data_IF_801203199837
#
_entry.id   IF_801203199837
#
_cell.length_a   1.000
_cell.length_b   1.000
_cell.length_c   1.000
_cell.angle_alpha   90.00
_cell.angle_beta   90.00
_cell.angle_gamma   90.00
#
_symmetry.space_group_name_H-M   'P 1'
#
loop_
_entity.id
_entity.type
_entity.pdbx_description
1 polymer ?
#
# COMPACT_ATOMS: atom_id res chain seq x y z
N UNK A 1 22.34 18.95 -21.71
CA UNK A 1 21.87 18.10 -22.85
C UNK A 1 22.78 17.13 -23.01
N UNK A 2 23.38 15.92 -22.98
CA UNK A 2 23.90 15.28 -23.35
C UNK A 2 23.54 14.83 -25.15
N UNK A 3 24.20 14.94 -25.90
CA UNK A 3 23.83 14.50 -27.41
C UNK A 3 24.58 13.17 -27.42
N UNK A 4 23.63 12.35 -27.75
CA UNK A 4 24.07 10.56 -27.92
C UNK A 4 24.39 10.79 -29.38
N UNK A 5 25.50 10.81 -29.97
CA UNK A 5 25.75 10.62 -31.63
C UNK A 5 25.27 9.34 -32.36
N UNK A 6 25.13 8.43 -31.09
CA UNK A 6 24.44 7.15 -31.84
C UNK A 6 23.06 6.79 -31.36
N UNK A 7 22.06 7.77 -30.68
CA UNK A 7 21.08 7.80 -30.31
C UNK A 7 21.14 7.18 -28.90
N UNK A 8 20.02 7.64 -28.31
CA UNK A 8 19.79 7.48 -26.92
C UNK A 8 20.51 5.89 -26.46
N UNK A 9 21.05 5.12 -25.27
CA UNK A 9 21.82 3.88 -24.87
C UNK A 9 20.64 3.15 -25.05
N UNK A 10 19.46 3.67 -24.01
CA UNK A 10 18.13 3.27 -23.93
C UNK A 10 17.23 2.58 -25.01
N UNK A 11 17.12 3.67 -26.20
CA UNK A 11 16.75 3.15 -27.36
C UNK A 11 17.09 2.01 -28.29
N UNK A 12 18.88 2.00 -27.97
CA UNK A 12 19.30 1.35 -28.44
C UNK A 12 19.39 -0.02 -27.84
N UNK A 13 18.94 0.16 -26.64
CA UNK A 13 18.94 -1.41 -25.78
C UNK A 13 17.47 -2.03 -25.92
N UNK A 14 16.37 -1.18 -26.17
CA UNK A 14 15.02 -1.72 -27.18
C UNK A 14 14.97 -2.27 -28.12
N UNK A 15 16.15 -1.90 -29.47
CA UNK A 15 16.40 -2.17 -30.58
C UNK A 15 16.88 -3.28 -30.36
N UNK A 16 17.67 -3.72 -29.27
CA UNK A 16 18.71 -4.82 -29.29
C UNK A 16 17.24 -6.22 -29.00
N UNK A 17 16.30 -5.68 -27.65
CA UNK A 17 15.80 -6.72 -27.39
C UNK A 17 13.97 -7.08 -28.36
N UNK A 18 13.99 -5.65 -29.42
CA UNK A 18 13.44 -6.60 -30.59
C UNK A 18 14.20 -7.81 -31.67
N UNK A 19 15.64 -7.54 -31.73
CA UNK A 19 15.91 -8.60 -32.51
C UNK A 19 15.97 -9.64 -31.52
N UNK A 20 16.10 -10.50 -30.09
CA UNK A 20 15.28 -11.07 -29.25
C UNK A 20 13.76 -12.01 -29.72
N UNK A 21 12.91 -11.16 -30.76
CA UNK A 21 12.07 -12.10 -31.06
C UNK A 21 12.03 -12.62 -32.17
N UNK A 22 13.15 -12.37 -32.81
CA UNK A 22 12.98 -12.49 -34.63
C UNK A 22 14.68 -14.12 -34.06
N UNK A 23 15.15 -14.06 -33.70
CA UNK A 23 16.64 -15.21 -33.37
C UNK A 23 16.70 -15.39 -32.56
N UNK A 24 16.78 -16.42 -32.18
CA UNK A 24 17.89 -17.26 -31.00
C UNK A 24 18.98 -16.42 -31.07
N UNK A 25 19.22 -15.85 -29.57
CA UNK A 25 20.32 -15.44 -29.12
C UNK A 25 20.66 -15.92 -27.69
N UNK A 26 22.08 -15.39 -27.47
CA UNK A 26 22.65 -15.73 -26.03
C UNK A 26 22.11 -15.48 -25.04
N UNK A 27 21.68 -15.77 -23.47
CA UNK A 27 20.85 -15.22 -22.93
C UNK A 27 21.82 -13.87 -21.96
N UNK A 28 22.96 -14.18 -22.19
CA UNK A 28 23.74 -13.26 -21.70
C UNK A 28 23.67 -12.02 -22.64
N UNK A 29 23.60 -11.68 -23.88
CA UNK A 29 23.35 -10.87 -24.56
C UNK A 29 21.89 -9.96 -24.19
N UNK A 30 21.04 -10.33 -23.53
CA UNK A 30 19.56 -10.06 -23.29
C UNK A 30 19.67 -9.52 -22.11
N UNK A 31 20.36 -10.18 -20.94
CA UNK A 31 20.64 -9.69 -19.52
C UNK A 31 20.82 -8.29 -19.96
N UNK A 32 22.35 -7.99 -20.74
CA UNK A 32 22.97 -6.72 -20.80
C UNK A 32 21.90 -5.82 -21.33
N UNK A 33 21.06 -6.22 -22.89
CA UNK A 33 20.05 -5.14 -22.81
C UNK A 33 19.16 -4.69 -21.52
N UNK A 34 18.96 -5.59 -20.73
CA UNK A 34 18.16 -5.85 -19.85
C UNK A 34 18.74 -4.17 -18.49
N UNK A 35 19.80 -4.84 -18.34
CA UNK A 35 20.76 -3.78 -17.62
C UNK A 35 20.33 -2.54 -18.24
N UNK A 36 20.87 -2.29 -19.15
CA UNK A 36 20.96 -0.81 -19.69
C UNK A 36 19.65 -0.26 -19.68
N UNK A 37 18.68 -1.18 -19.76
CA UNK A 37 17.09 -0.03 -19.26
C UNK A 37 17.01 0.09 -18.28
N UNK A 38 17.43 0.00 -17.31
CA UNK A 38 17.64 0.02 -15.46
C UNK A 38 18.47 0.89 -15.29
N UNK A 39 19.15 1.38 -15.92
CA UNK A 39 20.58 2.45 -15.90
C UNK A 39 19.28 3.54 -14.93
N UNK A 40 19.97 4.60 -13.92
CA UNK A 40 19.32 5.46 -13.06
C UNK A 40 18.78 6.41 -14.36
N UNK A 41 19.59 6.80 -15.21
CA UNK A 41 19.18 8.04 -16.16
C UNK A 41 17.75 7.61 -16.97
N UNK A 42 17.32 6.62 -17.03
CA UNK A 42 16.11 6.03 -17.62
C UNK A 42 14.97 6.38 -16.53
N UNK A 43 15.01 6.69 -15.28
CA UNK A 43 14.22 6.86 -14.31
C UNK A 43 13.33 8.60 -15.04
N UNK A 44 14.00 9.01 -15.69
CA UNK A 44 13.34 10.14 -16.55
C UNK A 44 12.00 10.02 -16.91
N UNK A 45 11.19 11.12 -17.22
CA UNK A 45 9.58 10.73 -17.67
C UNK A 45 9.70 10.97 -19.21
N UNK A 46 10.82 11.70 -19.65
CA UNK A 46 10.80 11.96 -21.18
C UNK A 46 11.43 10.50 -21.87
N UNK A 47 12.39 9.75 -20.79
CA UNK A 47 13.08 8.66 -21.23
C UNK A 47 11.96 7.87 -21.35
N UNK A 48 11.16 7.60 -20.02
CA UNK A 48 10.05 6.48 -20.10
C UNK A 48 9.20 6.70 -21.73
N UNK A 49 8.34 7.62 -21.64
CA UNK A 49 8.16 8.06 -23.07
C UNK A 49 8.30 7.76 -23.96
N UNK A 50 9.67 8.34 -24.40
CA UNK A 50 10.38 7.74 -25.91
C UNK A 50 10.46 5.87 -25.63
N UNK A 51 10.55 5.63 -24.65
CA UNK A 51 10.61 3.59 -25.04
C UNK A 51 9.24 3.23 -25.02
N UNK A 52 8.37 3.35 -24.20
CA UNK A 52 7.37 3.46 -24.66
C UNK A 52 7.04 3.75 -26.34
N UNK A 53 6.97 5.04 -26.69
CA UNK A 53 6.73 5.02 -28.33
C UNK A 53 7.41 4.05 -29.15
N UNK A 54 8.19 3.62 -28.81
CA UNK A 54 9.64 2.53 -29.32
C UNK A 54 8.57 1.11 -29.10
N UNK A 55 7.64 1.23 -28.66
CA UNK A 55 6.94 -0.14 -28.35
C UNK A 55 7.69 -1.23 -27.40
N UNK A 56 8.59 -0.84 -26.56
CA UNK A 56 9.21 -1.87 -25.30
C UNK A 56 7.71 -2.05 -24.52
N UNK A 57 7.10 -1.84 -24.23
CA UNK A 57 5.58 -2.56 -23.57
C UNK A 57 5.26 -4.18 -24.46
N UNK A 58 4.81 -3.88 -25.62
CA UNK A 58 4.55 -5.20 -26.21
C UNK A 58 6.31 -5.86 -26.18
N UNK A 59 6.91 -5.22 -26.16
CA UNK A 59 8.25 -5.94 -26.82
C UNK A 59 8.51 -6.88 -25.87
N UNK A 60 8.56 -6.71 -24.46
CA UNK A 60 8.85 -6.74 -23.12
C UNK A 60 7.60 -7.84 -23.00
N UNK A 61 6.47 -7.92 -23.13
CA UNK A 61 5.33 -9.00 -22.71
C UNK A 61 5.49 -9.93 -23.78
N UNK A 62 6.32 -10.04 -25.26
CA UNK A 62 6.40 -11.16 -25.96
C UNK A 62 7.49 -11.50 -25.82
N UNK A 63 8.66 -11.05 -25.33
CA UNK A 63 9.44 -11.85 -24.47
C UNK A 63 9.23 -12.56 -23.28
N UNK A 64 8.41 -11.98 -22.67
CA UNK A 64 7.90 -12.57 -21.08
C UNK A 64 6.96 -13.94 -21.79
N UNK A 65 6.35 -13.96 -22.73
CA UNK A 65 5.68 -15.39 -23.26
C UNK A 65 6.56 -16.50 -23.32
N UNK A 66 7.77 -15.69 -24.69
CA UNK A 66 8.72 -16.60 -24.83
C UNK A 66 9.71 -17.46 -23.92
N UNK A 67 9.52 -17.09 -22.49
CA UNK A 67 10.57 -17.17 -21.55
C UNK A 67 9.68 -17.95 -20.18
N UNK A 68 8.06 -17.96 -20.46
CA UNK A 68 7.44 -18.15 -19.76
C UNK A 68 7.20 -19.97 -20.08
N UNK A 69 7.08 -20.18 -21.41
CA UNK A 69 7.12 -21.52 -22.31
C UNK A 69 8.03 -22.41 -21.93
N UNK A 70 8.99 -21.70 -21.60
CA UNK A 70 10.31 -22.60 -21.36
C UNK A 70 10.55 -22.47 -19.91
N UNK A 71 9.97 -22.06 -19.24
CA UNK A 71 9.91 -22.39 -17.70
C UNK A 71 10.80 -21.51 -16.78
N UNK A 72 11.88 -20.21 -17.59
CA UNK A 72 12.05 -19.31 -17.17
C UNK A 72 12.09 -17.97 -16.27
N UNK A 73 11.60 -18.35 -14.61
CA UNK A 73 10.65 -17.44 -14.16
C UNK A 73 11.43 -16.40 -13.70
N UNK A 74 13.01 -16.86 -13.75
CA UNK A 74 13.95 -15.36 -13.32
C UNK A 74 14.19 -14.51 -14.38
N UNK A 75 14.22 -14.90 -15.55
CA UNK A 75 14.32 -14.08 -16.64
C UNK A 75 12.91 -13.23 -16.61
N UNK A 76 11.75 -14.05 -16.74
CA UNK A 76 10.62 -13.34 -16.67
C UNK A 76 10.52 -12.12 -15.47
N UNK A 77 10.97 -12.46 -14.41
CA UNK A 77 10.75 -11.62 -13.35
C UNK A 77 11.79 -10.45 -13.73
N UNK A 78 12.92 -10.75 -14.31
CA UNK A 78 13.80 -9.45 -15.07
C UNK A 78 13.06 -8.44 -15.98
N UNK A 79 12.55 -9.10 -17.13
CA UNK A 79 11.14 -8.55 -18.10
C UNK A 79 10.32 -7.26 -17.15
N UNK A 80 9.75 -8.15 -16.35
CA UNK A 80 8.62 -7.85 -15.78
C UNK A 80 9.10 -5.83 -15.30
N UNK A 81 9.90 -6.40 -14.84
CA UNK A 81 10.97 -5.56 -13.51
C UNK A 81 11.19 -4.03 -13.99
N UNK A 82 11.87 -4.91 -15.34
CA UNK A 82 12.21 -3.53 -16.33
C UNK A 82 10.88 -3.11 -16.88
N UNK A 83 9.40 -3.74 -17.27
CA UNK A 83 8.08 -2.97 -17.88
C UNK A 83 8.06 -2.56 -16.51
N UNK A 84 7.55 -2.54 -15.59
CA UNK A 84 7.40 -1.38 -14.32
C UNK A 84 8.07 -0.34 -14.20
N UNK A 85 9.09 -0.60 -14.30
CA UNK A 85 10.32 1.07 -14.55
C UNK A 85 9.48 1.58 -15.50
N UNK A 86 9.53 1.24 -16.52
CA UNK A 86 9.21 1.52 -18.06
C UNK A 86 7.95 2.72 -17.89
N UNK A 87 6.22 1.42 -17.44
CA UNK A 87 5.24 2.17 -17.88
C UNK A 87 5.10 2.76 -16.11
N UNK A 88 6.05 3.14 -15.35
CA UNK A 88 5.83 3.96 -13.98
C UNK A 88 5.59 5.46 -14.72
N UNK A 89 4.05 5.69 -14.05
CA UNK A 89 4.01 7.14 -14.65
C UNK A 89 2.77 7.40 -15.58
N UNK A 90 2.80 6.57 -16.30
CA UNK A 90 2.49 5.81 -17.56
C UNK A 90 1.77 4.86 -18.06
N UNK A 91 0.69 4.95 -17.31
CA UNK A 91 -0.37 3.87 -16.73
C UNK A 91 -1.31 3.68 -18.23
N UNK A 92 -1.65 4.88 -19.16
CA UNK A 92 -2.12 4.52 -19.98
C UNK A 92 -1.51 3.83 -21.85
N UNK A 93 -0.04 3.28 -21.02
CA UNK A 93 0.68 2.81 -21.99
C UNK A 93 0.31 0.90 -21.99
N UNK A 94 -0.41 0.84 -21.03
CA UNK A 94 -0.78 -0.54 -20.56
C UNK A 94 -1.96 -0.77 -21.15
N UNK A 95 -2.38 -1.46 -22.08
CA UNK A 95 -3.71 -2.05 -22.65
C UNK A 95 -4.24 -3.35 -21.96
N UNK A 96 -5.88 -2.93 -21.96
CA UNK A 96 -6.48 -4.28 -21.30
C UNK A 96 -6.13 -5.51 -22.24
N UNK A 97 -5.33 -6.02 -23.14
CA UNK A 97 -4.63 -6.94 -23.61
C UNK A 97 -3.91 -7.40 -23.27
N UNK A 98 -2.71 -6.24 -22.92
CA UNK A 98 -1.58 -6.77 -22.10
C UNK A 98 -1.56 -6.95 -20.08
N UNK A 99 -2.63 -6.88 -19.57
CA UNK A 99 -3.59 -6.87 -18.54
C UNK A 99 -4.23 -8.76 -18.47
N UNK A 100 -4.80 -8.39 -19.20
CA UNK A 100 -5.67 -9.69 -19.11
C UNK A 100 -4.52 -10.89 -20.08
N UNK A 101 -3.09 -10.86 -20.31
CA UNK A 101 -2.02 -11.54 -20.33
C UNK A 101 -1.30 -11.72 -18.97
N UNK A 102 -1.21 -10.79 -18.20
CA UNK A 102 -0.93 -10.93 -16.93
C UNK A 102 -1.40 -11.36 -15.95
N UNK A 103 -2.85 -11.19 -16.00
CA UNK A 103 -3.91 -12.04 -15.02
C UNK A 103 -3.73 -13.29 -15.30
N UNK A 104 -4.18 -13.79 -16.78
CA UNK A 104 -3.74 -15.19 -16.76
C UNK A 104 -2.56 -15.85 -16.54
N UNK A 105 -1.30 -15.47 -16.31
CA UNK A 105 -0.27 -15.94 -15.89
C UNK A 105 -0.45 -15.53 -14.48
N UNK A 106 -0.58 -15.01 -13.81
CA UNK A 106 -0.60 -14.33 -12.66
C UNK A 106 -1.63 -15.59 -11.99
N UNK A 107 -2.74 -16.14 -12.73
CA UNK A 107 -3.90 -17.49 -12.29
C UNK A 107 -3.16 -18.44 -12.19
N UNK A 108 -2.32 -18.74 -13.38
CA UNK A 108 -1.55 -20.02 -13.77
C UNK A 108 -0.26 -20.52 -12.21
N UNK A 109 0.11 -19.37 -11.94
CA UNK A 109 0.96 -19.01 -11.47
C UNK A 109 0.68 -19.70 -9.74
N UNK A 110 -0.78 -19.13 -9.38
CA UNK A 110 -1.27 -19.34 -8.19
C UNK A 110 -1.32 -20.76 -8.16
N UNK A 111 -1.99 -21.58 -9.70
CA UNK A 111 -2.60 -22.64 -9.40
C UNK A 111 -1.75 -24.03 -9.12
N UNK A 112 -0.48 -23.62 -9.67
CA UNK A 112 0.87 -24.00 -9.77
C UNK A 112 1.63 -24.10 -8.35
N UNK A 113 0.95 -23.28 -7.66
CA UNK A 113 1.80 -23.27 -5.47
C UNK A 113 1.07 -23.87 -5.19
N UNK A 114 -0.24 -24.51 -5.68
CA UNK A 114 -1.38 -25.64 -4.89
C UNK A 114 -0.81 -26.49 -5.21
N UNK A 115 -0.27 -26.77 -6.15
CA UNK A 115 0.44 -28.38 -6.77
C UNK A 115 2.16 -28.56 -6.29
N UNK A 116 3.33 -27.40 -6.36
CA UNK A 116 4.02 -27.53 -6.13
C UNK A 116 4.83 -26.35 -5.45
N UNK A 117 4.87 -26.25 -4.21
CA UNK A 117 5.16 -24.46 -3.36
C UNK A 117 6.44 -24.08 -3.70
N UNK A 118 7.12 -24.76 -3.93
CA UNK A 118 8.63 -25.18 -3.46
C UNK A 118 9.68 -24.44 -4.52
N UNK A 119 9.03 -23.16 -4.39
CA UNK A 119 10.27 -22.03 -5.99
C UNK A 119 10.20 -20.56 -5.53
N UNK A 120 11.26 -19.77 -5.04
CA UNK A 120 11.85 -18.45 -4.63
C UNK A 120 11.54 -17.49 -6.06
N UNK A 121 11.60 -18.33 -7.17
CA UNK A 121 11.31 -17.77 -8.38
C UNK A 121 10.49 -17.47 -8.83
N UNK A 122 9.04 -18.35 -8.36
CA UNK A 122 7.61 -18.15 -8.89
C UNK A 122 7.17 -16.63 -7.74
N UNK A 123 7.44 -16.87 -6.58
CA UNK A 123 7.80 -15.73 -5.65
C UNK A 123 7.39 -14.36 -6.51
N UNK A 124 8.43 -14.94 -7.04
CA UNK A 124 10.09 -13.02 -7.67
C UNK A 124 8.35 -12.74 -8.41
N UNK A 125 8.30 -13.86 -9.55
CA UNK A 125 7.91 -13.73 -10.82
C UNK A 125 6.04 -13.15 -10.30
N UNK A 126 5.51 -13.45 -9.51
CA UNK A 126 4.06 -13.30 -8.90
C UNK A 126 4.00 -11.74 -8.66
N UNK A 127 5.34 -11.50 -7.75
CA UNK A 127 5.39 -9.84 -7.64
C UNK A 127 6.01 -9.16 -8.39
N UNK A 128 6.45 -9.64 -9.40
CA UNK A 128 6.62 -8.66 -10.53
C UNK A 128 5.10 -8.35 -11.48
N UNK A 129 4.76 -9.28 -11.70
CA UNK A 129 3.36 -9.59 -12.21
C UNK A 129 2.30 -8.22 -11.50
N UNK A 130 2.41 -8.72 -10.07
CA UNK A 130 1.43 -7.71 -9.17
C UNK A 130 1.95 -6.12 -9.62
N UNK A 131 3.41 -5.72 -10.17
CA UNK A 131 3.83 -4.76 -9.88
C UNK A 131 3.65 -3.96 -11.07
N UNK A 132 3.55 -4.71 -11.88
CA UNK A 132 2.70 -4.41 -13.74
C UNK A 132 1.16 -3.95 -13.25
N UNK A 133 0.87 -4.82 -12.59
CA UNK A 133 -0.95 -4.65 -12.70
C UNK A 133 -0.99 -3.55 -12.02
N UNK A 134 -0.40 -3.25 -10.51
CA UNK A 134 -0.28 -2.34 -10.04
C UNK A 134 -0.22 -0.99 -10.59
N UNK A 135 0.76 -0.57 -11.29
CA UNK A 135 1.49 0.85 -11.90
C UNK A 135 0.34 1.13 -13.16
N UNK A 136 -0.26 0.09 -13.71
CA UNK A 136 -1.55 -0.14 -14.50
C UNK A 136 -2.50 0.55 -14.24
N UNK A 137 -2.71 0.49 -13.00
CA UNK A 137 -3.88 1.17 -11.99
C UNK A 137 -4.05 2.61 -11.53
N UNK A 138 -2.66 3.04 -11.81
CA UNK A 138 -2.56 4.44 -10.89
C UNK A 138 -2.78 5.49 -12.21
N UNK A 139 -3.50 6.52 -11.59
CA UNK A 139 -4.60 7.19 -12.56
C UNK A 139 -5.33 6.40 -13.56
N UNK A 140 -5.79 5.75 -13.64
CA UNK A 140 -6.38 4.70 -14.53
C UNK A 140 -7.53 4.17 -13.94
N UNK A 141 -8.77 4.92 -14.30
CA UNK A 141 -9.88 4.38 -13.53
C UNK A 141 -10.39 2.96 -15.05
N UNK A 142 -10.11 3.17 -15.96
CA UNK A 142 -10.43 2.16 -17.14
C UNK A 142 -9.51 1.30 -16.81
N UNK A 143 -8.56 0.50 -16.70
CA UNK A 143 -7.46 -0.06 -16.39
C UNK A 143 -8.08 -1.11 -14.92
N UNK A 144 -8.54 -0.27 -13.94
CA UNK A 144 -9.00 -0.63 -12.86
C UNK A 144 -10.55 -1.43 -12.53
N UNK A 145 -11.62 -0.57 -13.80
CA UNK A 145 -12.55 -1.42 -13.56
C UNK A 145 -12.23 -2.59 -14.28
N UNK A 146 -11.51 -2.89 -15.34
CA UNK A 146 -11.11 -4.00 -15.74
C UNK A 146 -10.61 -4.94 -15.39
N UNK A 147 -9.90 -4.45 -14.30
CA UNK A 147 -9.26 -5.16 -13.56
C UNK A 147 -10.13 -6.23 -12.70
N UNK A 148 -11.09 -5.26 -12.22
CA UNK A 148 -12.30 -5.30 -10.89
C UNK A 148 -12.79 -5.88 -11.50
N UNK A 149 -13.33 -6.61 -12.59
CA UNK A 149 -14.67 -7.47 -13.77
C UNK A 149 -13.86 -8.71 -13.48
N UNK A 150 -12.72 -9.10 -13.28
CA UNK A 150 -12.13 -10.29 -13.36
C UNK A 150 -11.89 -11.10 -12.06
N UNK A 151 -11.36 -11.79 -11.55
CA UNK A 151 -11.45 -13.30 -10.86
C UNK A 151 -10.28 -12.65 -9.92
N UNK A 152 -9.50 -11.63 -10.56
CA UNK A 152 -8.26 -11.62 -9.76
C UNK A 152 -8.23 -11.26 -8.44
N UNK A 153 -9.03 -9.94 -8.04
CA UNK A 153 -9.12 -9.63 -6.26
C UNK A 153 -9.43 -11.12 -6.24
N UNK A 154 -10.39 -12.17 -6.26
CA UNK A 154 -10.71 -13.03 -5.29
C UNK A 154 -9.44 -13.89 -5.38
N UNK A 155 -8.65 -14.32 -6.53
CA UNK A 155 -7.36 -15.23 -6.28
C UNK A 155 -6.50 -14.44 -5.86
N UNK A 156 -6.26 -12.97 -5.63
CA UNK A 156 -5.53 -12.63 -4.60
C UNK A 156 -5.36 -12.76 -3.52
N UNK A 157 -6.94 -12.53 -2.33
CA UNK A 157 -7.41 -13.65 -1.60
C UNK A 157 -6.88 -14.54 -1.12
N UNK A 158 -7.36 -15.44 -1.85
CA UNK A 158 -6.88 -17.04 -2.02
C UNK A 158 -5.17 -17.07 -1.97
N UNK A 159 -4.76 -16.46 -2.55
CA UNK A 159 -2.80 -16.17 -2.45
C UNK A 159 -2.71 -15.92 -1.52
N UNK A 160 -3.37 -14.84 -0.51
CA UNK A 160 -3.01 -14.85 0.40
C UNK A 160 -3.32 -16.04 1.67
N UNK A 161 -4.20 -16.43 1.42
CA UNK A 161 -4.83 -17.54 2.24
C UNK A 161 -3.43 -18.72 2.00
N UNK A 162 -2.99 -18.71 0.90
CA UNK A 162 -1.90 -20.06 0.26
C UNK A 162 -0.92 -19.75 1.02
N UNK A 163 -0.09 -18.07 1.30
CA UNK A 163 0.68 -17.77 2.23
C UNK A 163 0.80 -18.16 3.84
N UNK A 164 -0.52 -17.86 4.05
CA UNK A 164 -1.26 -18.37 5.19
C UNK A 164 -1.09 -19.76 5.50
N UNK A 165 -0.85 -20.78 5.05
CA UNK A 165 -0.86 -22.08 5.35
C UNK A 165 0.39 -22.48 4.89
N UNK A 166 1.48 -21.86 3.87
CA UNK A 166 2.85 -22.18 3.52
C UNK A 166 3.53 -21.22 4.57
N UNK A 167 3.56 -20.38 5.84
CA UNK A 167 4.14 -19.85 6.09
C UNK A 167 5.18 -20.36 7.01
N UNK A 168 4.78 -21.45 7.61
CA UNK A 168 5.71 -21.96 8.72
C UNK A 168 6.22 -23.35 8.05
N UNK A 169 6.23 -22.91 6.69
CA UNK A 169 7.34 -24.31 5.64
C UNK A 169 7.95 -23.28 4.89
N UNK A 170 8.34 -22.45 5.14
CA UNK A 170 9.03 -21.70 3.73
C UNK A 170 9.24 -20.03 4.45
N UNK A 171 11.06 -19.69 4.37
CA UNK A 171 11.05 -18.39 4.92
C UNK A 171 10.19 -17.32 4.59
N UNK A 172 10.48 -16.12 5.10
CA UNK A 172 9.35 -14.70 5.53
C UNK A 172 9.57 -14.19 3.79
N UNK A 173 11.16 -14.06 3.74
CA UNK A 173 11.50 -13.09 2.59
C UNK A 173 11.56 -14.44 0.89
N UNK A 174 10.61 -15.28 1.02
CA UNK A 174 10.55 -16.00 -0.02
C UNK A 174 9.32 -15.28 -0.57
N UNK A 175 8.67 -15.37 0.41
CA UNK A 175 7.01 -14.87 -0.79
C UNK A 175 6.56 -13.54 0.29
N UNK A 176 7.56 -12.96 0.91
CA UNK A 176 7.39 -11.23 1.18
C UNK A 176 7.05 -10.49 0.36
N UNK A 177 8.25 -10.33 -0.97
CA UNK A 177 7.83 -9.65 -2.45
C UNK A 177 6.39 -9.42 -2.85
N UNK A 178 6.24 -10.89 -3.13
CA UNK A 178 4.45 -11.27 -3.41
C UNK A 178 3.63 -10.65 -2.80
N UNK A 179 3.81 -11.10 -1.37
CA UNK A 179 2.72 -10.11 -0.13
C UNK A 179 2.65 -8.61 -0.33
N UNK A 180 3.61 -8.04 -0.66
CA UNK A 180 4.13 -6.75 -0.76
C UNK A 180 3.58 -6.04 -1.82
N UNK A 181 3.87 -6.79 -3.13
CA UNK A 181 3.19 -6.15 -4.34
C UNK A 181 2.21 -6.49 -4.60
N UNK A 182 1.38 -7.65 -4.19
CA UNK A 182 0.17 -8.13 -4.08
C UNK A 182 -0.76 -7.10 -2.71
N UNK A 183 -0.71 -6.52 -2.35
CA UNK A 183 -0.97 -5.48 -0.99
C UNK A 183 -1.21 -3.80 -1.48
N UNK A 184 0.01 -3.75 -2.74
CA UNK A 184 0.57 -2.47 -3.23
C UNK A 184 -1.06 -2.44 -4.70
N UNK A 185 -0.86 -3.86 -5.45
CA UNK A 185 -2.02 -3.73 -6.27
C UNK A 185 -3.44 -3.70 -5.51
N UNK A 186 -3.91 -4.29 -4.56
CA UNK A 186 -5.36 -4.48 -3.76
C UNK A 186 -5.54 -2.56 -3.63
N UNK A 187 -4.77 -1.95 -2.84
CA UNK A 187 -4.45 -0.48 -3.02
C UNK A 187 -4.22 0.14 -3.93
N UNK A 188 -4.04 -0.08 -4.83
CA UNK A 188 -4.64 0.40 -6.58
C UNK A 188 -5.64 0.56 -6.94
N UNK A 189 -6.77 -0.39 -6.59
CA UNK A 189 -8.16 -0.90 -7.11
C UNK A 189 -8.67 0.17 -6.38
N UNK A 190 -8.63 0.72 -5.21
CA UNK A 190 -9.34 1.44 -4.51
C UNK A 190 -9.15 3.62 -4.63
N UNK A 191 -8.07 3.68 -5.56
CA UNK A 191 -8.15 4.95 -5.73
C UNK A 191 -9.13 5.63 -6.36
N UNK A 192 -9.10 6.91 -5.77
CA UNK A 192 -9.81 7.77 -6.25
C UNK A 192 -8.98 8.84 -6.95
N UNK A 193 -7.96 8.68 -7.69
CA UNK A 193 -6.71 9.46 -8.22
C UNK A 193 -6.89 10.13 -9.96
N UNK A 194 -7.46 9.17 -10.81
CA UNK A 194 -8.09 9.60 -12.34
C UNK A 194 -8.99 10.99 -12.28
N UNK A 195 -8.64 12.09 -12.43
CA UNK A 195 -8.53 13.33 -13.32
C UNK A 195 -9.70 12.99 -14.37
N UNK A 196 -9.23 12.22 -15.29
CA UNK A 196 -10.10 12.04 -16.84
C UNK A 196 -11.50 11.21 -16.63
N UNK A 197 -11.94 10.86 -15.68
CA UNK A 197 -13.43 10.73 -15.75
C UNK A 197 -13.90 11.64 -13.88
N UNK A 198 -15.32 11.51 -14.17
CA UNK A 198 -16.04 12.24 -13.28
C UNK A 198 -16.15 11.94 -11.74
N UNK A 199 -16.35 10.54 -11.99
CA UNK A 199 -16.57 9.73 -10.24
C UNK A 199 -15.93 8.83 -10.64
N UNK A 200 -14.43 8.21 -9.65
CA UNK A 200 -14.03 6.62 -9.49
C UNK A 200 -14.99 5.81 -8.91
N UNK A 201 -14.39 4.59 -8.91
CA UNK A 201 -14.62 3.60 -8.68
C UNK A 201 -14.22 2.83 -6.66
N UNK A 202 -13.17 3.77 -6.45
CA UNK A 202 -12.69 3.23 -5.42
C UNK A 202 -13.15 2.86 -4.10
N UNK A 203 -14.40 3.88 -3.96
CA UNK A 203 -14.95 3.37 -2.40
C UNK A 203 -15.50 2.21 -2.59
N UNK A 204 -16.36 2.07 -3.53
CA UNK A 204 -16.58 0.52 -4.14
C UNK A 204 -16.27 -0.22 -3.98
N UNK A 205 -15.23 -0.26 -4.86
CA UNK A 205 -14.19 -1.58 -5.24
C UNK A 205 -13.93 -2.39 -3.80
N UNK A 206 -13.54 -0.86 -2.77
CA UNK A 206 -12.84 -0.90 -1.30
C UNK A 206 -13.68 -1.71 -0.82
N UNK A 207 -15.34 -1.62 -0.70
CA UNK A 207 -16.13 -2.50 -0.27
C UNK A 207 -16.35 -3.77 -0.97
N UNK A 208 -16.14 -4.19 -1.86
CA UNK A 208 -16.48 -5.14 -2.58
C UNK A 208 -15.25 -5.83 -2.25
N UNK A 209 -13.56 -4.98 -1.91
CA UNK A 209 -13.15 -6.50 -1.79
C UNK A 209 -12.95 -7.05 -0.14
N UNK A 210 -13.48 -6.08 0.49
CA UNK A 210 -13.86 -6.68 2.49
C UNK A 210 -14.69 -7.43 2.35
N UNK A 211 -16.13 -7.43 1.15
CA UNK A 211 -16.89 -7.94 1.52
C UNK A 211 -16.70 -9.49 1.29
N UNK A 212 -15.67 -9.82 0.44
CA UNK A 212 -15.14 -11.41 0.86
C UNK A 212 -15.47 -11.68 1.57
N UNK A 213 -15.58 -12.71 1.75
CA UNK A 213 -15.76 -13.53 3.68
C UNK A 213 -14.58 -13.97 4.26
N UNK A 214 -13.37 -14.10 3.03
CA UNK A 214 -12.49 -14.48 3.69
C UNK A 214 -11.42 -13.24 3.82
N UNK A 215 -11.33 -12.12 3.15
CA UNK A 215 -10.99 -11.36 3.20
C UNK A 215 -10.22 -10.95 4.76
N UNK A 216 -10.77 -10.56 5.49
CA UNK A 216 -10.24 -10.16 6.92
C UNK A 216 -9.80 -11.27 7.67
N UNK A 217 -10.14 -12.06 7.55
CA UNK A 217 -9.73 -12.96 8.30
C UNK A 217 -8.52 -13.43 7.97
N UNK A 218 -8.34 -13.71 6.68
CA UNK A 218 -7.16 -14.09 5.88
C UNK A 218 -5.75 -13.18 6.29
N UNK A 219 -6.25 -11.44 6.37
CA UNK A 219 -5.56 -10.47 6.61
C UNK A 219 -5.29 -10.56 8.11
N UNK A 220 -5.95 -11.01 9.40
CA UNK A 220 -5.74 -10.67 10.54
C UNK A 220 -4.50 -12.55 10.82
N UNK A 221 -4.50 -13.49 9.96
CA UNK A 221 -3.82 -14.64 10.31
C UNK A 221 -2.59 -14.46 9.86
N UNK A 222 -2.28 -13.59 8.78
CA UNK A 222 -1.43 -13.28 8.29
C UNK A 222 -0.43 -12.19 9.04
N UNK A 223 -1.43 -11.33 9.62
CA UNK A 223 -0.87 -10.22 10.87
C UNK A 223 -0.01 -11.59 12.20
N UNK A 224 -1.26 -11.83 12.22
CA UNK A 224 -0.80 -12.86 13.74
C UNK A 224 0.41 -13.29 13.54
N UNK A 225 0.65 -14.39 12.33
CA UNK A 225 1.28 -15.11 12.14
C UNK A 225 3.43 -14.55 11.89
N UNK A 226 3.05 -12.88 11.02
CA UNK A 226 4.33 -12.31 11.02
C UNK A 226 4.82 -11.63 12.52
N UNK A 227 3.59 -10.93 13.48
CA UNK A 227 4.21 -10.99 14.68
C UNK A 227 4.73 -11.97 15.41
N UNK A 228 4.47 -13.19 15.45
CA UNK A 228 5.36 -14.17 15.48
C UNK A 228 6.10 -14.68 15.36
N UNK A 229 6.54 -14.09 14.36
CA UNK A 229 7.99 -13.77 13.16
C UNK A 229 9.06 -13.09 13.84
N UNK A 230 10.33 -12.84 13.54
CA UNK A 230 11.07 -11.74 13.38
C UNK A 230 11.33 -10.93 12.87
N UNK A 231 10.37 -11.09 11.76
CA UNK A 231 10.54 -10.03 10.25
C UNK A 231 8.82 -9.57 10.55
N UNK A 232 9.03 -8.04 10.82
CA UNK A 232 7.70 -7.27 10.95
C UNK A 232 7.38 -6.65 9.92
N UNK A 233 8.25 -6.68 8.98
CA UNK A 233 8.12 -5.83 7.76
C UNK A 233 6.79 -5.56 6.73
N UNK A 234 6.34 -6.75 6.69
CA UNK A 234 5.42 -7.47 6.01
C UNK A 234 3.95 -6.90 6.54
N UNK A 235 4.02 -6.11 7.95
CA UNK A 235 2.76 -5.57 8.67
C UNK A 235 2.32 -4.23 8.38
N UNK A 236 3.17 -3.51 7.94
CA UNK A 236 2.93 -2.30 7.47
C UNK A 236 2.24 -2.39 5.90
N UNK A 237 2.62 -3.44 5.38
CA UNK A 237 2.14 -3.83 3.93
C UNK A 237 0.45 -3.60 4.14
N UNK A 238 0.13 -4.78 5.52
CA UNK A 238 -1.10 -5.50 5.66
C UNK A 238 -1.84 -4.24 6.03
N UNK A 239 -1.51 -3.40 6.81
CA UNK A 239 -1.77 -2.58 8.37
C UNK A 239 -2.49 -1.44 6.85
N UNK A 240 -1.70 -0.91 5.96
CA UNK A 240 -2.12 0.20 5.19
C UNK A 240 -3.23 -0.21 3.77
N UNK A 241 -3.28 -1.86 3.90
CA UNK A 241 -4.00 -2.01 2.71
C UNK A 241 -5.17 -2.28 3.27
N UNK A 242 -5.48 -2.97 4.86
CA UNK A 242 -6.71 -2.96 5.91
C UNK A 242 -6.94 -1.09 5.72
N UNK A 243 -6.62 -0.48 5.84
CA UNK A 243 -6.55 0.83 5.93
C UNK A 243 -7.89 1.73 5.01
N UNK A 244 -7.59 1.09 3.51
CA UNK A 244 -7.94 1.41 2.19
C UNK A 244 -8.96 0.37 2.26
N UNK A 245 -9.53 -0.81 2.73
CA UNK A 245 -10.53 -1.18 2.13
C UNK A 245 -11.59 -1.44 3.12
N UNK A 246 -11.25 -0.92 4.49
CA UNK A 246 -12.36 -0.91 5.73
C UNK A 246 -12.84 0.77 5.91
N UNK A 247 -14.05 0.84 5.16
CA UNK A 247 -14.62 1.75 4.63
C UNK A 247 -15.42 2.32 5.12
N UNK A 248 -16.57 1.01 6.05
CA UNK A 248 -17.29 1.07 6.96
C UNK A 248 -17.53 0.85 8.07
N UNK A 249 -18.83 0.98 9.03
CA UNK A 249 -18.75 0.22 10.41
C UNK A 249 -18.75 -1.38 10.59
N UNK A 250 -20.08 -1.61 9.32
CA UNK A 250 -19.88 -3.13 9.55
C UNK A 250 -18.40 -4.06 9.21
N UNK A 251 -17.73 -3.19 8.47
CA UNK A 251 -16.16 -3.87 8.26
C UNK A 251 -15.21 -3.53 9.63
N UNK A 252 -15.55 -2.38 9.91
CA UNK A 252 -14.52 -1.89 10.96
C UNK A 252 -14.64 -3.16 12.31
N UNK A 253 -16.71 -3.48 12.60
CA UNK A 253 -16.77 -4.60 13.54
C UNK A 253 -16.61 -5.90 13.13
N UNK A 254 -16.56 -6.26 12.03
CA UNK A 254 -15.72 -7.39 11.54
C UNK A 254 -14.65 -7.74 11.29
N UNK A 255 -13.86 -6.67 11.33
CA UNK A 255 -12.12 -6.80 11.63
C UNK A 255 -12.06 -7.03 13.76
N UNK A 256 -12.82 -6.37 13.90
CA UNK A 256 -12.73 -6.52 15.49
C UNK A 256 -12.82 -7.70 16.24
N UNK A 257 -14.03 -8.32 15.74
CA UNK A 257 -14.42 -9.95 15.48
C UNK A 257 -13.67 -11.11 15.50
N UNK A 258 -12.32 -10.63 14.65
CA UNK A 258 -11.22 -11.62 14.38
C UNK A 258 -9.98 -11.14 15.67
N UNK A 259 -10.43 -10.69 16.79
CA UNK A 259 -9.70 -9.85 17.46
C UNK A 259 -8.47 -8.67 16.87
N UNK A 260 -8.72 -8.07 15.78
CA UNK A 260 -8.02 -7.05 15.02
C UNK A 260 -7.45 -5.94 15.85
N UNK A 261 -8.74 -5.38 16.64
CA UNK A 261 -8.04 -4.34 17.30
C UNK A 261 -6.70 -4.56 18.72
N UNK A 262 -7.01 -5.36 18.95
CA UNK A 262 -5.95 -6.09 19.97
C UNK A 262 -4.81 -6.66 19.07
N UNK A 263 -4.73 -7.03 18.53
CA UNK A 263 -3.55 -7.37 17.65
C UNK A 263 -2.74 -6.36 17.49
N UNK A 264 -3.75 -5.07 16.42
CA UNK A 264 -3.30 -3.98 16.42
C UNK A 264 -2.29 -3.41 17.27
N UNK A 265 -3.24 -2.67 18.27
CA UNK A 265 -2.85 -2.19 19.69
C UNK A 265 -1.76 -2.75 20.37
N UNK A 266 -1.53 -3.91 20.04
CA UNK A 266 0.10 -4.52 20.75
C UNK A 266 1.00 -4.42 19.63
N UNK A 267 0.40 -4.39 18.56
CA UNK A 267 2.02 -4.41 17.40
C UNK A 267 2.04 -2.71 17.78
N UNK A 268 0.97 -1.90 18.09
CA UNK A 268 1.72 -0.43 18.09
C UNK A 268 2.70 -0.70 19.35
N UNK A 269 2.21 -0.98 20.41
CA UNK A 269 3.14 -0.93 21.90
C UNK A 269 4.18 -1.62 21.78
N UNK A 270 4.43 -3.11 21.11
CA UNK A 270 5.62 -3.99 20.98
C UNK A 270 6.72 -3.10 20.11
N UNK A 271 6.26 -1.81 19.27
CA UNK A 271 6.74 -1.61 17.68
C UNK A 271 6.82 -0.02 18.13
N UNK A 272 6.66 0.58 19.16
CA UNK A 272 6.72 2.00 19.28
C UNK A 272 7.34 2.59 19.13
N UNK A 273 8.75 2.45 18.94
CA UNK A 273 9.91 2.80 18.12
C UNK A 273 10.03 3.01 16.71
N UNK A 274 9.22 2.12 16.18
CA UNK A 274 9.23 1.82 14.61
C UNK A 274 8.33 2.91 14.29
N UNK A 275 9.05 4.22 13.05
CA UNK A 275 8.14 4.71 12.08
C UNK A 275 6.97 4.17 11.68
N UNK A 276 7.42 3.24 10.80
CA UNK A 276 7.24 2.78 9.93
C UNK A 276 5.66 1.89 10.51
N UNK A 277 6.05 1.17 11.63
CA UNK A 277 4.92 0.00 12.00
C UNK A 277 3.98 1.45 12.89
N UNK A 278 3.91 2.36 13.54
CA UNK A 278 3.56 3.22 13.99
C UNK A 278 2.59 4.07 13.06
N UNK A 279 3.09 4.30 12.21
CA UNK A 279 2.79 5.18 11.07
C UNK A 279 1.45 4.15 10.61
N UNK A 280 1.41 2.94 9.65
CA UNK A 280 0.64 2.53 9.17
C UNK A 280 -0.60 2.03 10.12
N UNK A 281 0.31 1.67 11.79
CA UNK A 281 -1.22 1.23 12.55
C UNK A 281 -1.83 2.84 12.86
N UNK A 282 -1.72 3.55 12.35
CA UNK A 282 -2.24 4.64 12.77
C UNK A 282 -3.25 5.08 11.77
N UNK A 283 -2.75 4.53 10.33
CA UNK A 283 -3.61 4.87 9.42
C UNK A 283 -5.04 3.83 9.55
N UNK A 284 -4.53 2.83 10.04
CA UNK A 284 -5.68 2.02 9.96
C UNK A 284 -6.38 1.73 11.36
N UNK A 285 -5.89 2.20 12.65
CA UNK A 285 -7.16 2.92 13.41
C UNK A 285 -7.74 3.89 13.32
N UNK A 286 -7.07 5.03 12.67
CA UNK A 286 -8.54 5.83 12.31
C UNK A 286 -9.45 5.70 11.37
N UNK A 287 -8.83 4.42 10.14
CA UNK A 287 -10.25 4.07 9.49
C UNK A 287 -11.01 3.20 10.44
N UNK A 288 -10.34 2.36 11.50
CA UNK A 288 -11.42 1.94 12.29
C UNK A 288 -12.28 2.50 13.31
N UNK A 289 -11.84 4.03 13.29
CA UNK A 289 -12.65 4.88 14.16
C UNK A 289 -14.05 5.38 13.55
N UNK A 290 -14.32 4.46 11.85
CA UNK A 290 -15.42 4.22 11.93
C UNK A 290 -16.93 4.21 12.29
N UNK A 291 -16.06 3.21 13.67
CA UNK A 291 -17.19 2.64 14.21
C UNK A 291 -17.07 2.83 15.55
N UNK A 292 -18.40 3.45 16.31
CA UNK A 292 -18.15 3.88 18.01
C UNK A 292 -18.06 2.46 18.59
N UNK A 293 -18.17 1.09 18.46
CA UNK A 293 -17.79 0.18 19.33
C UNK A 293 -16.36 -0.20 19.17
N UNK A 294 -15.64 0.48 17.71
CA UNK A 294 -14.10 0.00 17.90
C UNK A 294 -13.35 0.84 18.56
N UNK A 295 -14.13 2.67 18.58
CA UNK A 295 -13.48 3.30 19.34
C UNK A 295 -13.24 2.86 20.56
N UNK A 296 -14.46 2.30 21.37
CA UNK A 296 -14.72 1.99 22.86
C UNK A 296 -13.79 0.92 23.24
N UNK A 297 -13.47 -0.34 22.12
CA UNK A 297 -12.18 -1.17 22.06
C UNK A 297 -11.01 -0.59 22.18
N UNK A 298 -10.71 0.47 21.44
CA UNK A 298 -9.32 1.12 21.31
C UNK A 298 -9.27 2.06 23.42
N UNK A 299 -10.70 2.55 23.33
CA UNK A 299 -10.60 3.43 24.93
C UNK A 299 -10.37 2.29 26.04
N UNK A 300 -10.94 1.24 25.61
CA UNK A 300 -10.84 0.08 26.87
C UNK A 300 -9.76 -0.71 26.65
N UNK A 301 -9.33 -1.16 25.61
CA UNK A 301 -7.76 -1.79 25.29
C UNK A 301 -6.64 -0.77 26.89
N UNK A 302 -6.04 -2.09 27.03
CA UNK A 302 -4.75 -1.92 28.42
C UNK A 302 -3.86 -2.73 28.34
N UNK A 303 -2.75 -2.33 28.38
CA UNK A 303 -1.35 -3.31 28.70
C UNK A 303 -0.43 -3.45 29.85
N UNK A 304 -0.11 -4.01 31.04
CA UNK A 304 0.98 -3.31 31.76
C UNK A 304 0.28 -2.21 32.39
N UNK A 305 -0.63 -2.21 32.73
CA UNK A 305 -1.19 -0.76 33.24
C UNK A 305 -1.15 0.33 32.31
N UNK A 306 -0.96 0.41 31.04
CA UNK A 306 -1.04 1.46 30.19
C UNK A 306 -2.59 1.06 29.12
N UNK A 307 -2.98 2.10 29.34
CA UNK A 307 -4.34 2.50 28.52
C UNK A 307 -4.20 2.36 27.43
N UNK A 308 -5.23 2.45 26.32
CA UNK A 308 -5.23 2.29 24.58
C UNK A 308 -4.71 4.01 24.92
N UNK A 309 -5.88 5.16 25.58
CA UNK A 309 -5.39 6.41 25.21
C UNK A 309 -3.95 7.09 25.79
N UNK A 310 -3.50 6.28 26.72
CA UNK A 310 -1.91 6.61 27.64
C UNK A 310 -1.15 5.92 26.53
N UNK A 311 -1.44 4.72 25.28
CA UNK A 311 -0.31 4.50 24.16
C UNK A 311 -0.56 5.61 23.36
N UNK A 312 -1.19 5.78 23.05
CA UNK A 312 -1.34 6.76 21.86
C UNK A 312 -0.46 8.05 22.45
N UNK A 313 -0.73 8.62 23.81
CA UNK A 313 -0.44 9.70 23.89
C UNK A 313 1.14 9.72 24.03
N UNK A 314 1.56 8.43 24.31
CA UNK A 314 3.44 8.12 24.56
C UNK A 314 3.82 7.72 23.49
N UNK A 315 3.16 7.44 22.30
CA UNK A 315 3.31 7.57 20.77
C UNK A 315 3.73 8.68 20.18
N UNK A 316 3.22 9.94 20.70
CA UNK A 316 2.65 11.38 20.53
C UNK A 316 4.24 11.56 20.78
N UNK A 317 4.49 11.69 22.23
CA UNK A 317 5.59 11.71 23.08
C UNK A 317 6.99 11.14 22.13
N UNK A 318 7.39 10.20 22.05
CA UNK A 318 8.52 9.66 21.37
C UNK A 318 8.32 9.91 19.73
N UNK A 319 7.79 10.59 19.01
CA UNK A 319 7.16 10.69 17.46
C UNK A 319 6.88 12.13 17.13
N UNK A 320 7.19 12.92 18.67
CA UNK A 320 6.75 14.75 18.43
C UNK A 320 7.11 15.39 17.38
N UNK A 321 8.66 14.84 16.66
CA UNK A 321 9.60 15.51 15.57
C UNK A 321 9.40 15.26 14.21
N UNK A 322 8.46 14.00 14.55
CA UNK A 322 8.47 13.46 13.20
C UNK A 322 6.88 14.04 12.46
N UNK A 323 6.71 15.18 11.46
CA UNK A 323 5.73 15.71 11.49
C UNK A 323 4.07 15.11 10.92
N UNK A 324 4.68 13.59 9.98
CA UNK A 324 3.82 12.97 9.30
C UNK A 324 3.13 11.78 10.18
N UNK A 325 4.30 11.32 11.16
CA UNK A 325 3.50 10.87 12.19
C UNK A 325 2.56 11.46 13.51
N UNK A 326 3.31 12.54 13.61
CA UNK A 326 1.97 13.64 14.41
C UNK A 326 0.86 13.83 13.44
N UNK A 327 0.83 14.12 12.31
CA UNK A 327 -0.36 14.12 11.57
C UNK A 327 -1.37 12.76 11.62
N UNK A 328 -0.86 11.90 11.89
CA UNK A 328 -1.70 10.56 12.11
C UNK A 328 -2.04 10.39 13.22
N UNK A 329 -1.33 10.44 14.63
CA UNK A 329 -1.51 10.43 16.03
C UNK A 329 -2.79 11.64 16.18
N UNK A 330 -2.53 13.39 15.49
CA UNK A 330 -3.70 14.13 15.46
C UNK A 330 -4.95 13.55 14.92
N UNK A 331 -5.26 12.97 13.67
CA UNK A 331 -5.98 12.63 13.27
C UNK A 331 -7.11 11.38 14.15
N UNK A 332 -5.76 10.49 14.59
CA UNK A 332 -6.04 9.03 15.66
C UNK A 332 -7.44 9.85 16.94
N UNK A 333 -6.72 10.43 17.37
CA UNK A 333 -7.30 11.45 18.82
C UNK A 333 -8.94 11.81 18.31
N UNK A 334 -8.88 12.40 17.36
CA UNK A 334 -10.05 13.61 16.78
C UNK A 334 -10.95 12.41 16.37
N UNK A 335 -10.52 11.35 15.43
CA UNK A 335 -11.28 10.19 15.53
C UNK A 335 -11.91 9.78 16.70
N UNK A 336 -11.25 9.16 17.50
CA UNK A 336 -11.59 8.45 18.91
C UNK A 336 -12.49 9.62 19.64
N UNK A 337 -12.16 10.45 19.78
CA UNK A 337 -12.91 11.71 20.31
C UNK A 337 -14.04 12.21 20.13
N UNK A 338 -14.08 12.64 18.69
CA UNK A 338 -14.92 12.83 17.82
C UNK A 338 -16.62 12.02 18.05
N UNK A 339 -17.68 12.87 19.13
CA UNK A 339 -19.05 12.09 19.37
C UNK A 339 -18.92 11.28 20.59
N UNK A 340 -17.22 11.29 21.45
CA UNK A 340 -17.07 10.59 22.72
C UNK A 340 -16.29 11.37 23.64
N UNK A 341 -17.35 12.14 24.07
CA UNK A 341 -16.91 12.85 25.42
C UNK A 341 -16.07 12.00 26.61
N UNK A 342 -16.37 10.70 26.86
CA UNK A 342 -15.87 9.97 28.22
C UNK A 342 -14.10 9.53 27.29
N UNK A 343 -14.18 9.63 26.22
CA UNK A 343 -12.89 9.04 26.05
C UNK A 343 -11.88 10.03 25.28
N UNK A 344 -12.97 11.44 25.03
CA UNK A 344 -12.06 12.88 25.20
C UNK A 344 -11.57 13.11 26.24
N UNK A 345 -12.07 13.04 27.71
CA UNK A 345 -11.80 13.17 29.22
C UNK A 345 -10.48 12.15 29.42
N UNK A 346 -10.13 10.62 28.66
CA UNK A 346 -9.40 9.99 29.00
C UNK A 346 -8.19 10.20 28.31
N UNK A 347 -8.02 10.81 27.35
CA UNK A 347 -7.22 11.79 26.28
C UNK A 347 -6.90 12.70 27.05
N UNK A 348 -7.37 13.58 27.76
CA UNK A 348 -7.20 14.74 28.57
C UNK A 348 -6.20 14.48 29.77
N UNK A 349 -6.82 13.55 30.65
CA UNK A 349 -6.22 13.02 31.62
C UNK A 349 -4.76 12.41 31.24
N UNK A 350 -4.85 11.36 30.24
CA UNK A 350 -3.38 11.06 29.78
C UNK A 350 -2.66 11.99 28.89
N UNK A 351 -2.84 13.54 29.47
CA UNK A 351 -1.83 14.31 28.60
C UNK A 351 -1.71 14.86 27.36
N UNK A 352 -2.57 14.29 26.71
CA UNK A 352 -2.82 14.94 25.05
C UNK A 352 -2.83 16.24 24.55
N UNK A 353 -3.46 17.04 25.28
CA UNK A 353 -3.02 18.26 25.01
C UNK A 353 -2.67 19.09 25.55
N UNK A 354 -1.63 18.56 26.38
CA UNK A 354 -0.18 19.20 26.46
C UNK A 354 0.75 19.02 24.67
N UNK A 355 0.61 17.83 23.98
CA UNK A 355 1.03 17.81 23.01
C UNK A 355 0.31 18.11 21.64
N UNK A 356 -0.45 18.36 22.18
CA UNK A 356 -1.45 19.24 20.81
C UNK A 356 -1.21 20.46 20.91
N UNK A 357 -1.04 21.32 22.00
CA UNK A 357 -0.92 22.71 22.28
C UNK A 357 0.66 22.80 21.87
N UNK A 358 1.30 22.12 22.59
CA UNK A 358 2.57 22.55 21.68
C UNK A 358 3.33 22.15 20.38
N UNK A 359 2.10 21.26 19.28
CA UNK A 359 2.57 20.72 18.45
C UNK A 359 1.72 22.41 17.36
N UNK A 360 0.47 22.81 17.91
CA UNK A 360 -0.10 23.52 17.48
C UNK A 360 1.11 25.01 17.23
N UNK A 361 1.65 25.66 18.67
CA UNK A 361 2.40 26.91 18.41
C UNK A 361 3.32 26.89 17.61
N UNK A 362 4.30 25.20 16.68
CA UNK A 362 5.24 25.09 16.23
C UNK A 362 4.10 25.15 14.03
N UNK A 363 2.72 25.00 14.57
CA UNK A 363 2.34 24.79 12.93
C UNK A 363 1.81 26.21 12.68
N UNK A 364 1.70 26.97 13.58
CA UNK A 364 0.77 28.93 13.27
C UNK A 364 2.54 29.53 12.79
N UNK A 365 3.16 29.43 13.23
CA UNK A 365 4.56 30.31 12.59
C UNK A 365 4.35 29.49 10.59
N UNK A 366 4.37 28.08 10.46
CA UNK A 366 4.72 27.83 9.50
C UNK A 366 3.78 27.92 8.34
N UNK A 367 2.33 28.03 8.84
CA UNK A 367 0.82 27.99 7.91
C UNK A 367 1.17 29.51 7.44
N UNK A 368 1.33 30.37 8.36
CA UNK A 368 1.97 32.10 8.16
C UNK A 368 2.71 32.60 7.11
N UNK A 369 3.37 31.38 6.72
CA UNK A 369 4.54 31.55 5.12
C UNK A 369 4.01 30.96 3.63
N UNK A 370 2.67 29.92 4.24
CA UNK A 370 2.43 29.41 2.79
C UNK A 370 1.01 29.86 2.54
N UNK A 371 0.05 30.26 3.22
CA UNK A 371 -1.19 30.82 3.28
C UNK A 371 -1.98 32.41 3.44
N UNK A 372 -1.01 33.34 3.63
CA UNK A 372 -1.45 34.79 4.76
C UNK A 372 -3.21 35.23 4.93
N UNK A 373 -4.00 34.21 4.22
CA UNK A 373 -5.55 34.79 4.49
C UNK A 373 -6.57 33.34 5.35
N UNK A 374 -5.96 32.92 6.08
CA UNK A 374 -6.83 31.65 6.54
C UNK A 374 -7.34 32.01 8.16
N UNK A 375 -7.84 33.03 8.50
CA UNK A 375 -8.11 33.40 9.95
C UNK A 375 -9.04 31.96 10.29
N UNK A 376 -8.41 30.90 10.84
CA UNK A 376 -9.01 29.91 12.09
C UNK A 376 -8.94 30.82 13.32
N UNK A 377 -10.04 30.97 13.63
CA UNK A 377 -10.52 31.41 15.21
C UNK A 377 -10.63 30.17 16.11
N UNK A 378 -9.35 29.81 16.65
CA UNK A 378 -9.30 28.91 17.95
C UNK A 378 -9.30 29.67 19.13
N UNK A 379 -10.64 29.94 19.84
CA UNK A 379 -10.41 30.62 20.95
C UNK A 379 -10.34 29.83 22.06
N UNK A 380 -9.02 29.87 22.70
CA UNK A 380 -8.40 29.17 23.65
C UNK A 380 -9.01 30.01 24.66
N UNK A 381 -9.60 29.43 25.78
CA UNK A 381 -10.52 29.81 27.06
C UNK A 381 -9.51 30.21 27.80
N UNK A 382 -8.88 31.40 27.95
CA UNK A 382 -8.46 32.10 29.48
C UNK A 382 -9.10 33.05 29.78
N UNK A 383 -9.83 32.89 30.65
CA UNK A 383 -10.46 33.94 31.33
C UNK A 383 -11.34 34.86 31.01
N UNK A 384 -12.32 34.78 31.10
CA UNK A 384 -13.36 35.94 30.89
C UNK A 384 -14.84 35.49 32.13
N UNK A 385 -15.09 36.17 33.29
CA UNK A 385 -16.21 36.14 33.78
C UNK A 385 -17.86 36.74 33.27
N UNK A 386 -18.77 36.81 33.34
CA UNK A 386 -20.07 37.51 33.00
C UNK A 386 -20.02 37.59 30.78
N UNK A 387 -21.07 36.47 30.68
CA UNK A 387 -22.28 37.28 30.41
C UNK A 387 -23.55 36.10 29.92
N UNK A 388 -24.76 35.78 29.92
CA UNK A 388 -25.48 34.98 30.16
C UNK A 388 -26.47 35.16 28.71
N UNK A 389 -27.09 33.83 27.87
CA UNK A 389 -28.42 34.16 27.47
C UNK A 389 -28.39 32.74 27.43
N UNK A 390 -29.44 31.57 28.15
CA UNK A 390 -30.27 31.81 28.24
C UNK A 390 -31.05 30.86 26.91
N UNK A 391 -31.16 29.65 26.97
CA UNK A 391 -31.94 28.26 26.46
C UNK A 391 -31.57 27.77 24.84
#
# INVERSE_FOLDING_TARGET
MIKYEDGHPSALAVKRLQRFLEVKHETSELLEALQSLQLPGNSDFAVRKLLIDMNSVDILLNLFDLYTLVGNYCLCTLLLNVLSRIIKGHSESVSEKHIQKLINSLSKLINELEENPSTDSKFSLIAAIYSVLHLSCTKNERNRTFIFQTQTVAQTISFFMRITELFDDLPFNTFYPALKEGCGFLRSLTLDDDLDVEFGLGSENARTIAKNDLCLEVFVKLISKILNSSNVSGISDLFQTLSTIITREELCTKFASFNGIDILMQTIYSNIKSTIIVSSSLVLLQALCGSDACKLSVSNWSIHSISGPQLIVDIFEDHMKNPVVTKYISGVIAALTLRQPNIAKSFVTSGASNYLIKRSSFIYPILQLFEPHVELYVTVSHGLQNYGLRF
#
